data_IF_492597951417
#
_entry.id   IF_492597951417
#
_cell.length_a   1.000
_cell.length_b   1.000
_cell.length_c   1.000
_cell.angle_alpha   90.00
_cell.angle_beta   90.00
_cell.angle_gamma   90.00
#
_symmetry.space_group_name_H-M   'P 1'
#
loop_
_entity.id
_entity.type
_entity.pdbx_description
1 polymer ?
#
# COMPACT_ATOMS: atom_id res chain seq x y z
N UNK A 1 -38.12 -10.08 23.68
CA UNK A 1 -36.39 -10.18 23.89
C UNK A 1 -35.76 -9.28 22.73
N UNK A 2 -34.81 -8.11 23.31
CA UNK A 2 -34.60 -7.44 22.18
C UNK A 2 -33.06 -7.80 21.95
N UNK A 3 -32.44 -7.55 20.72
CA UNK A 3 -31.27 -7.72 20.72
C UNK A 3 -30.11 -6.27 20.50
N UNK A 4 -29.55 -5.89 20.41
CA UNK A 4 -28.88 -4.46 20.41
C UNK A 4 -27.41 -4.54 20.14
N UNK A 5 -26.70 -3.42 20.00
CA UNK A 5 -25.16 -3.67 19.62
C UNK A 5 -25.04 -2.34 20.33
N UNK A 6 -24.21 -2.40 20.87
CA UNK A 6 -23.34 -1.52 21.93
C UNK A 6 -22.33 -0.33 21.34
N UNK A 7 -22.19 0.87 22.06
CA UNK A 7 -20.93 1.42 21.77
C UNK A 7 -19.44 1.21 22.03
N UNK A 8 -19.19 0.10 22.77
CA UNK A 8 -18.76 -0.87 23.03
C UNK A 8 -17.91 -1.64 22.22
N UNK A 9 -18.85 -2.10 21.24
CA UNK A 9 -18.92 -2.74 19.96
C UNK A 9 -19.38 -4.32 20.59
N UNK A 10 -20.21 -4.22 21.32
CA UNK A 10 -20.56 -5.61 22.50
C UNK A 10 -21.73 -5.90 21.80
N UNK A 11 -22.82 -7.19 20.77
CA UNK A 11 -23.99 -7.43 20.85
C UNK A 11 -24.37 -7.87 22.69
N UNK A 12 -25.48 -7.37 22.54
CA UNK A 12 -26.59 -7.90 24.25
C UNK A 12 -27.75 -8.08 23.49
N UNK A 13 -27.96 -8.86 24.64
CA UNK A 13 -29.21 -9.77 24.82
C UNK A 13 -30.18 -9.59 25.91
N UNK A 14 -31.52 -8.20 25.94
CA UNK A 14 -32.26 -8.54 27.01
C UNK A 14 -33.85 -9.24 27.09
N UNK A 15 -33.71 -9.51 27.76
CA UNK A 15 -34.81 -10.80 28.10
C UNK A 15 -35.18 -10.57 29.70
N UNK A 16 -36.63 -10.27 30.22
CA UNK A 16 -37.26 -10.10 31.62
C UNK A 16 -36.60 -8.71 32.44
N UNK A 17 -36.18 -7.50 31.36
CA UNK A 17 -35.00 -7.01 32.49
C UNK A 17 -33.89 -6.96 32.53
N UNK A 18 -33.41 -8.02 32.02
CA UNK A 18 -32.39 -8.33 32.52
C UNK A 18 -31.40 -8.14 30.74
N UNK A 19 -29.81 -7.68 30.88
CA UNK A 19 -28.81 -7.73 30.02
C UNK A 19 -27.88 -8.62 30.19
N UNK A 20 -27.51 -8.85 28.92
CA UNK A 20 -26.74 -10.25 29.30
C UNK A 20 -25.45 -10.09 27.94
N UNK A 21 -24.21 -10.24 27.61
CA UNK A 21 -23.53 -10.32 26.78
C UNK A 21 -23.95 -11.28 25.86
N UNK A 22 -23.97 -11.38 25.03
CA UNK A 22 -23.92 -12.72 23.46
C UNK A 22 -22.47 -12.66 23.39
N UNK A 23 -22.18 -14.06 23.27
CA UNK A 23 -20.94 -14.62 22.95
C UNK A 23 -20.89 -15.33 21.43
N UNK A 24 -20.26 -15.59 20.66
CA UNK A 24 -19.98 -16.42 19.25
C UNK A 24 -20.35 -17.98 19.38
N UNK A 25 -21.33 -18.23 18.21
CA UNK A 25 -21.99 -19.41 18.70
C UNK A 25 -22.88 -19.66 19.67
N UNK A 26 -22.87 -18.72 20.68
CA UNK A 26 -24.03 -18.80 21.83
C UNK A 26 -25.87 -19.11 21.16
N UNK A 27 -26.25 -20.41 21.52
CA UNK A 27 -27.92 -20.77 21.57
C UNK A 27 -28.70 -20.05 22.23
N UNK A 28 -29.76 -19.28 21.66
CA UNK A 28 -30.40 -17.99 22.29
C UNK A 28 -32.11 -19.27 22.18
N UNK A 29 -32.42 -19.42 23.04
CA UNK A 29 -34.16 -19.55 23.10
C UNK A 29 -35.01 -18.89 22.78
N UNK A 30 -36.31 -18.76 21.86
CA UNK A 30 -36.93 -17.73 21.81
C UNK A 30 -38.06 -17.92 20.88
N UNK A 31 -39.28 -17.50 20.99
CA UNK A 31 -40.76 -17.65 20.40
C UNK A 31 -40.45 -19.30 19.61
N UNK A 32 -40.20 -20.20 21.30
CA UNK A 32 -40.32 -21.40 20.67
C UNK A 32 -39.75 -22.14 19.77
N UNK A 33 -38.27 -21.35 19.28
CA UNK A 33 -37.26 -22.44 18.36
C UNK A 33 -35.91 -21.64 18.92
N UNK A 34 -34.82 -22.36 18.43
CA UNK A 34 -33.73 -22.18 18.86
C UNK A 34 -32.79 -21.35 18.03
N UNK A 35 -31.74 -20.76 18.13
CA UNK A 35 -31.25 -19.37 17.48
C UNK A 35 -29.96 -19.62 17.96
N UNK A 36 -29.35 -19.62 16.43
CA UNK A 36 -27.41 -19.83 16.77
C UNK A 36 -27.01 -18.06 16.51
N UNK A 37 -26.45 -17.66 17.50
CA UNK A 37 -25.76 -16.23 17.32
C UNK A 37 -24.84 -16.42 16.66
N UNK A 38 -24.19 -15.71 15.21
CA UNK A 38 -23.47 -15.74 14.98
C UNK A 38 -22.77 -14.12 15.13
N UNK A 39 -21.53 -13.94 15.57
CA UNK A 39 -21.30 -12.50 15.79
C UNK A 39 -20.16 -12.36 14.41
N UNK A 40 -20.61 -11.70 13.68
CA UNK A 40 -19.73 -10.85 12.44
C UNK A 40 -18.29 -10.53 13.08
N UNK A 41 -17.51 -10.48 11.93
CA UNK A 41 -15.88 -10.46 12.39
C UNK A 41 -16.08 -8.56 12.01
N UNK A 42 -15.47 -7.81 13.02
CA UNK A 42 -15.71 -6.54 13.09
C UNK A 42 -14.59 -6.23 11.92
N UNK A 43 -15.77 -5.48 10.70
CA UNK A 43 -15.55 -4.91 9.70
C UNK A 43 -14.28 -3.99 9.99
N UNK A 44 -13.59 -3.34 9.21
CA UNK A 44 -12.40 -2.43 9.53
C UNK A 44 -13.62 -0.79 9.22
N UNK A 45 -13.21 -0.09 9.96
CA UNK A 45 -14.06 1.36 9.18
C UNK A 45 -13.55 1.72 8.04
N UNK A 46 -14.59 2.04 7.41
CA UNK A 46 -14.74 2.41 5.90
C UNK A 46 -13.86 3.61 5.86
N UNK A 47 -12.12 3.05 5.77
CA UNK A 47 -11.43 3.90 5.69
C UNK A 47 -11.03 4.93 4.06
N UNK A 48 -11.44 6.42 3.91
CA UNK A 48 -11.17 6.58 2.67
C UNK A 48 -9.75 6.64 2.23
N UNK A 49 -9.06 5.42 2.05
CA UNK A 49 -7.50 5.18 1.11
C UNK A 49 -7.05 5.97 -0.11
N UNK A 50 -8.61 7.15 -0.39
CA UNK A 50 -7.70 8.25 -1.06
C UNK A 50 -6.79 9.30 -0.62
N UNK A 51 -7.26 9.51 0.60
CA UNK A 51 -6.58 10.62 1.61
C UNK A 51 -5.21 10.11 1.98
N UNK A 52 -4.86 8.87 2.74
CA UNK A 52 -4.05 7.89 2.65
C UNK A 52 -3.17 8.16 1.52
N UNK A 53 -3.69 7.75 0.51
CA UNK A 53 -2.80 7.94 -1.05
C UNK A 53 -2.18 9.40 -0.72
N UNK A 54 -3.08 10.46 -1.03
CA UNK A 54 -2.93 12.29 -1.17
C UNK A 54 -1.96 12.96 -0.12
N UNK A 55 -1.94 12.14 1.09
CA UNK A 55 -1.44 12.83 2.33
C UNK A 55 0.33 12.19 1.98
N UNK A 56 0.33 10.60 1.77
CA UNK A 56 1.37 10.38 1.62
C UNK A 56 2.46 10.78 0.62
N UNK A 57 3.98 10.18 1.54
CA UNK A 57 5.06 10.93 0.39
C UNK A 57 5.92 9.39 0.51
N UNK A 58 6.32 9.45 -0.66
CA UNK A 58 8.28 8.14 -0.72
C UNK A 58 9.16 8.94 -0.52
N UNK A 59 9.86 8.39 0.52
CA UNK A 59 11.53 8.86 0.53
C UNK A 59 11.70 7.92 0.33
N UNK A 60 13.66 8.08 -0.68
CA UNK A 60 14.12 7.71 -1.04
C UNK A 60 15.50 8.14 -0.30
N UNK A 61 16.12 7.07 1.04
CA UNK A 61 17.38 7.45 1.44
C UNK A 61 18.42 6.65 0.59
N UNK A 62 19.17 7.62 0.14
CA UNK A 62 20.71 6.97 -0.82
C UNK A 62 22.00 7.11 0.09
N UNK A 63 22.97 6.36 0.13
CA UNK A 63 23.70 6.68 0.80
C UNK A 63 25.27 7.38 -0.33
N UNK A 64 25.96 7.81 0.36
CA UNK A 64 27.06 8.98 0.42
C UNK A 64 28.08 8.37 -1.15
N UNK A 65 27.89 7.08 -1.67
CA UNK A 65 28.63 5.56 -2.16
C UNK A 65 27.34 5.59 -3.31
N UNK A 66 26.20 5.91 -2.80
CA UNK A 66 25.18 5.57 -3.60
C UNK A 66 24.49 3.86 -3.98
N UNK A 67 25.57 3.17 -3.36
CA UNK A 67 25.03 1.42 -2.84
C UNK A 67 24.11 0.67 -2.25
N UNK A 68 23.37 2.04 -1.11
CA UNK A 68 22.04 1.89 -0.40
C UNK A 68 21.52 2.80 -0.78
N UNK A 69 20.12 2.21 -1.45
CA UNK A 69 18.86 2.83 -1.48
C UNK A 69 17.68 2.48 -0.48
N UNK A 70 17.37 2.89 -0.22
CA UNK A 70 16.33 2.50 1.54
C UNK A 70 15.09 3.10 0.46
N UNK A 71 13.46 2.92 0.65
CA UNK A 71 12.22 3.31 0.54
C UNK A 71 11.39 3.08 1.67
N UNK A 72 10.84 4.16 1.97
CA UNK A 72 9.63 4.68 2.79
C UNK A 72 8.90 5.31 2.21
N UNK A 73 7.54 4.46 3.10
CA UNK A 73 6.01 5.46 2.55
C UNK A 73 5.81 5.76 4.10
N UNK A 74 5.89 7.40 3.55
CA UNK A 74 5.46 8.16 4.89
C UNK A 74 4.19 8.78 4.88
N UNK A 75 3.07 8.65 5.51
CA UNK A 75 1.99 9.41 6.15
C UNK A 75 2.03 10.25 7.73
N UNK A 76 0.88 10.89 7.53
CA UNK A 76 0.53 11.73 8.86
C UNK A 76 0.87 10.86 10.24
N UNK A 77 0.60 9.51 10.21
CA UNK A 77 0.45 8.58 11.52
C UNK A 77 1.46 7.58 11.79
N UNK A 78 2.19 7.07 10.37
CA UNK A 78 3.00 5.77 10.21
C UNK A 78 4.15 5.97 9.26
N UNK A 79 5.08 5.11 9.45
CA UNK A 79 6.39 5.09 8.43
C UNK A 79 6.28 3.39 7.80
N UNK A 80 6.42 3.22 6.80
CA UNK A 80 5.51 1.89 6.37
C UNK A 80 7.25 1.80 5.88
N UNK A 81 8.02 0.84 6.17
CA UNK A 81 9.31 0.60 4.86
C UNK A 81 9.81 -0.45 4.73
N UNK A 82 10.26 0.35 3.64
CA UNK A 82 10.02 -1.49 2.75
C UNK A 82 11.86 -1.81 2.27
N UNK A 83 12.56 -1.07 3.38
CA UNK A 83 13.79 -1.95 3.37
C UNK A 83 14.81 -1.33 2.39
N UNK A 84 16.13 -1.76 2.49
CA UNK A 84 17.10 -2.09 1.41
C UNK A 84 16.62 -3.55 0.52
N UNK A 85 16.20 -3.31 -0.77
CA UNK A 85 15.72 -4.04 -1.99
C UNK A 85 16.40 -3.92 -2.72
N UNK A 86 16.84 -4.73 -4.08
CA UNK A 86 16.81 -5.06 -5.27
C UNK A 86 15.71 -4.40 -6.34
N UNK A 87 14.34 -3.92 -5.73
CA UNK A 87 13.51 -2.93 -6.66
C UNK A 87 13.83 -1.37 -6.37
N UNK A 88 14.55 -1.15 -5.47
CA UNK A 88 14.60 0.42 -5.22
C UNK A 88 15.46 1.04 -5.80
N UNK A 89 16.34 0.72 -6.64
CA UNK A 89 16.72 1.19 -7.51
C UNK A 89 16.17 1.88 -9.03
N UNK A 90 15.26 0.91 -9.05
CA UNK A 90 14.32 0.68 -10.20
C UNK A 90 13.36 1.78 -9.58
N UNK A 91 12.64 1.75 -8.63
CA UNK A 91 11.51 2.90 -8.12
C UNK A 91 12.49 4.32 -7.96
N UNK A 92 13.58 4.37 -7.32
CA UNK A 92 14.54 5.77 -7.82
C UNK A 92 14.91 6.08 -8.79
N UNK A 93 15.23 5.78 -9.91
CA UNK A 93 15.13 5.96 -11.18
C UNK A 93 13.92 6.09 -11.53
N UNK A 94 12.83 5.87 -11.71
CA UNK A 94 11.36 5.86 -12.13
C UNK A 94 10.17 7.46 -11.79
N UNK A 95 10.80 7.27 -9.94
CA UNK A 95 10.93 8.88 -9.27
C UNK A 95 11.63 9.67 -9.50
N UNK A 96 12.78 9.97 -10.15
CA UNK A 96 13.38 10.93 -10.16
C UNK A 96 12.81 11.38 -11.57
N UNK A 97 12.63 10.84 -12.55
CA UNK A 97 11.87 10.73 -13.89
C UNK A 97 10.58 11.59 -13.61
N UNK A 98 9.66 11.37 -12.57
CA UNK A 98 8.34 11.51 -11.94
C UNK A 98 8.05 13.19 -11.47
N UNK A 99 9.86 13.63 -10.64
CA UNK A 99 10.13 14.68 -10.11
C UNK A 99 10.71 15.57 -11.56
N UNK A 100 11.18 15.14 -11.74
CA UNK A 100 11.76 15.71 -13.28
C UNK A 100 10.68 16.53 -13.91
N UNK A 101 9.83 15.26 -14.27
CA UNK A 101 8.64 16.01 -15.35
C UNK A 101 7.43 16.90 -14.79
N UNK A 102 7.44 16.73 -13.54
CA UNK A 102 6.96 17.78 -12.14
C UNK A 102 7.09 19.22 -12.88
N UNK A 103 8.40 18.94 -12.42
CA UNK A 103 9.79 20.71 -11.85
C UNK A 103 8.94 20.89 -13.20
N UNK A 104 9.34 20.41 -14.66
CA UNK A 104 9.51 20.37 -15.77
C UNK A 104 7.81 21.12 -16.75
N UNK A 105 6.44 20.99 -15.38
CA UNK A 105 5.34 21.39 -15.75
C UNK A 105 4.78 20.55 -16.78
N UNK A 106 5.34 19.25 -16.98
CA UNK A 106 4.51 18.64 -17.94
C UNK A 106 3.38 17.76 -17.65
N UNK A 107 2.30 17.79 -18.50
CA UNK A 107 0.91 17.73 -17.99
C UNK A 107 1.05 16.07 -17.02
N UNK A 108 0.05 16.15 -15.86
CA UNK A 108 0.01 15.23 -15.30
C UNK A 108 -0.20 13.88 -16.15
N UNK A 109 -0.68 13.30 -16.85
CA UNK A 109 -0.63 12.26 -17.89
C UNK A 109 0.26 11.89 -18.45
N UNK A 110 1.11 12.37 -18.34
CA UNK A 110 2.45 12.86 -19.57
C UNK A 110 3.48 12.56 -18.27
N UNK A 111 3.31 12.78 -17.47
CA UNK A 111 4.77 12.62 -16.56
C UNK A 111 5.22 11.31 -15.97
N UNK A 112 6.46 11.06 -16.03
CA UNK A 112 7.37 9.90 -15.71
C UNK A 112 7.26 8.98 -16.20
N UNK A 113 6.31 8.89 -17.52
CA UNK A 113 6.84 7.87 -18.32
C UNK A 113 7.93 7.75 -19.09
N UNK A 114 8.54 6.46 -18.96
CA UNK A 114 10.04 5.85 -19.39
C UNK A 114 9.84 4.68 -20.21
N UNK A 115 10.24 4.71 -21.29
CA UNK A 115 10.70 3.51 -22.53
C UNK A 115 11.21 2.36 -21.74
N UNK A 116 10.84 1.31 -21.85
CA UNK A 116 11.39 -0.15 -21.14
C UNK A 116 12.68 0.14 -21.73
N UNK A 117 12.72 -0.08 -22.61
CA UNK A 117 14.61 -0.67 -23.29
C UNK A 117 15.69 0.26 -22.78
N UNK A 118 14.99 1.56 -22.85
CA UNK A 118 15.49 2.62 -22.26
C UNK A 118 16.28 2.68 -20.56
N UNK A 119 14.88 2.23 -19.97
CA UNK A 119 15.09 2.02 -18.50
C UNK A 119 16.22 0.77 -18.35
N UNK A 120 16.09 -0.26 -18.96
CA UNK A 120 17.07 -1.56 -18.95
C UNK A 120 18.34 -1.14 -19.13
N UNK A 121 18.82 -0.15 -20.53
CA UNK A 121 19.64 0.06 -20.00
C UNK A 121 20.48 0.91 -19.46
N UNK A 122 19.86 2.07 -18.74
CA UNK A 122 20.26 2.80 -18.17
C UNK A 122 20.43 1.70 -16.81
N UNK A 123 19.61 1.05 -15.95
CA UNK A 123 19.57 0.03 -15.19
C UNK A 123 21.06 -0.69 -15.29
N UNK A 124 21.27 -0.93 -16.67
CA UNK A 124 22.76 -2.36 -16.59
C UNK A 124 23.79 -1.65 -16.66
N UNK A 125 23.61 -0.23 -16.87
CA UNK A 125 24.67 0.55 -16.77
C UNK A 125 25.15 0.68 -15.21
N UNK A 126 23.84 1.46 -14.52
CA UNK A 126 24.24 1.65 -13.08
C UNK A 126 24.42 0.74 -12.28
N UNK A 127 24.21 -0.41 -12.13
CA UNK A 127 24.16 -1.68 -11.84
C UNK A 127 25.63 -2.30 -11.65
N UNK A 128 25.78 -2.15 -13.26
CA UNK A 128 27.16 -3.02 -14.05
C UNK A 128 26.56 -4.48 -13.86
N UNK A 129 25.66 -5.05 -14.59
CA UNK A 129 25.23 -5.60 -14.72
C UNK A 129 23.74 -5.62 -15.93
N UNK A 130 23.82 -7.06 -16.75
CA UNK A 130 22.71 -6.63 -17.47
C UNK A 130 21.50 -7.17 -16.94
N UNK A 131 20.66 -6.32 -16.95
CA UNK A 131 18.96 -6.36 -16.19
C UNK A 131 18.46 -6.29 -17.88
N UNK A 132 17.54 -7.58 -17.65
CA UNK A 132 16.61 -7.43 -18.60
C UNK A 132 15.00 -7.51 -17.81
N UNK A 133 14.27 -7.64 -19.11
CA UNK A 133 12.40 -7.61 -18.89
C UNK A 133 12.31 -8.29 -17.73
N UNK A 134 13.05 -9.85 -18.10
CA UNK A 134 12.63 -10.62 -16.78
C UNK A 134 12.99 -10.18 -15.72
N UNK A 135 14.11 -9.49 -15.23
CA UNK A 135 14.49 -8.84 -14.00
C UNK A 135 13.76 -7.55 -13.86
N UNK A 136 13.59 -7.14 -14.90
CA UNK A 136 13.01 -6.01 -14.29
C UNK A 136 11.11 -6.83 -13.64
N UNK A 137 10.62 -7.48 -14.71
CA UNK A 137 9.29 -7.84 -13.67
C UNK A 137 9.59 -8.89 -12.80
N UNK A 138 10.25 -9.58 -12.22
CA UNK A 138 10.63 -10.28 -10.86
C UNK A 138 10.75 -9.01 -9.99
N UNK A 139 10.75 -7.77 -10.28
CA UNK A 139 11.44 -6.65 -9.12
C UNK A 139 9.77 -6.08 -8.87
N UNK A 140 9.16 -5.97 -10.11
CA UNK A 140 7.60 -5.25 -9.80
C UNK A 140 7.13 -6.37 -9.29
N UNK A 141 6.89 -7.94 -9.07
CA UNK A 141 6.67 -9.02 -8.81
C UNK A 141 6.69 -8.54 -7.02
N UNK A 142 7.98 -8.39 -6.84
CA UNK A 142 8.15 -8.57 -5.53
C UNK A 142 8.32 -7.55 -4.63
N UNK A 143 8.01 -6.38 -5.16
CA UNK A 143 7.79 -4.67 -4.94
C UNK A 143 5.89 -5.09 -4.39
N UNK A 144 5.42 -5.27 -5.19
CA UNK A 144 3.34 -5.86 -5.08
C UNK A 144 3.82 -6.62 -4.10
N UNK A 145 4.45 -7.91 -3.87
CA UNK A 145 4.58 -8.73 -3.08
C UNK A 145 5.01 -7.93 -1.37
N UNK A 146 5.58 -7.26 -1.47
CA UNK A 146 6.30 -6.79 -0.13
C UNK A 146 4.98 -5.39 0.16
N UNK A 147 4.43 -4.58 -0.55
CA UNK A 147 3.82 -3.62 -0.23
C UNK A 147 2.14 -4.32 0.38
N UNK A 148 1.73 -5.79 -0.21
CA UNK A 148 0.38 -6.28 -0.17
C UNK A 148 0.77 -7.02 1.96
N UNK A 149 2.16 -7.12 2.05
CA UNK A 149 2.46 -7.60 3.79
C UNK A 149 2.89 -6.33 4.03
N UNK A 150 2.95 -5.08 3.53
CA UNK A 150 3.47 -3.74 4.45
C UNK A 150 2.17 -3.19 5.16
N UNK A 151 2.02 -3.46 6.78
CA UNK A 151 1.06 -2.74 7.37
C UNK A 151 1.49 -1.57 7.52
N UNK A 152 0.65 -0.46 7.81
CA UNK A 152 -0.73 -0.78 8.06
C UNK A 152 -1.39 -0.66 6.52
N UNK A 153 -0.68 0.41 5.41
CA UNK A 153 -1.46 0.79 4.59
C UNK A 153 -0.86 0.59 2.60
N UNK A 154 0.17 -0.34 3.41
CA UNK A 154 1.08 -1.10 1.97
C UNK A 154 -0.14 -1.11 0.81
N UNK A 155 -1.14 -2.43 0.84
CA UNK A 155 -1.90 -2.71 0.35
C UNK A 155 -2.43 -1.12 -0.97
N UNK A 156 -2.35 -0.36 0.16
CA UNK A 156 -2.71 1.24 -1.03
C UNK A 156 -1.97 1.27 -2.06
N UNK A 157 -0.37 1.11 -1.74
CA UNK A 157 0.43 1.49 -2.32
C UNK A 157 0.74 0.55 -3.85
N UNK A 158 0.05 -0.61 -4.10
CA UNK A 158 0.59 -1.65 -4.76
C UNK A 158 0.71 -1.48 -6.70
N UNK A 159 -0.52 -0.13 -6.59
CA UNK A 159 -0.39 0.30 -8.50
C UNK A 159 0.53 1.78 -8.28
N UNK A 160 1.86 2.31 -7.56
CA UNK A 160 2.59 3.14 -7.64
C UNK A 160 3.73 2.59 -8.52
N UNK A 161 3.31 1.73 -9.09
CA UNK A 161 4.36 1.45 -10.22
C UNK A 161 3.03 1.01 -11.41
N UNK A 162 2.92 2.33 -12.72
CA UNK A 162 1.90 1.66 -13.55
C UNK A 162 2.30 1.88 -14.72
N UNK A 163 2.40 0.68 -15.80
CA UNK A 163 2.70 0.45 -17.59
C UNK A 163 1.56 1.15 -18.29
N UNK A 164 2.02 1.11 -19.29
CA UNK A 164 1.52 1.24 -20.80
C UNK A 164 2.38 0.17 -21.80
N UNK A 165 1.48 0.28 -23.53
CA UNK A 165 2.55 -0.07 -24.07
C UNK A 165 4.02 0.40 -24.02
N UNK A 166 4.60 -0.27 -23.91
CA UNK A 166 6.40 -0.42 -23.74
C UNK A 166 6.79 0.66 -23.59
N UNK A 167 6.02 0.89 -22.03
CA UNK A 167 6.70 2.02 -21.05
C UNK A 167 5.88 2.03 -19.42
N UNK A 168 6.71 2.39 -18.56
CA UNK A 168 6.46 2.72 -17.35
C UNK A 168 6.89 3.95 -16.34
N UNK A 169 6.37 3.81 -15.26
CA UNK A 169 6.43 5.11 -14.38
C UNK A 169 6.25 4.58 -13.05
N UNK A 170 6.86 5.81 -12.55
CA UNK A 170 6.20 5.88 -10.63
C UNK A 170 5.32 7.12 -10.62
N UNK A 171 3.98 5.92 -10.24
CA UNK A 171 2.63 6.75 -9.83
C UNK A 171 2.75 7.14 -8.56
N UNK A 172 3.23 8.29 -7.74
CA UNK A 172 2.78 8.88 -6.49
C UNK A 172 3.67 10.32 -7.12
N UNK A 173 2.84 11.48 -6.83
CA UNK A 173 3.65 13.07 -7.30
C UNK A 173 4.37 13.60 -5.82
N UNK A 174 3.77 12.66 -4.61
CA UNK A 174 4.94 13.36 -3.64
C UNK A 174 6.13 12.67 -3.28
N UNK A 175 7.17 13.50 -3.77
CA UNK A 175 8.55 12.47 -3.68
C UNK A 175 9.84 12.74 -2.53
N UNK A 176 10.22 12.23 -1.98
CA UNK A 176 11.58 13.19 -1.43
C UNK A 176 12.68 12.03 -1.58
N UNK A 177 13.81 13.01 -1.91
CA UNK A 177 15.08 12.35 -2.09
C UNK A 177 15.98 13.02 -0.60
N UNK A 178 16.76 11.87 0.15
CA UNK A 178 18.01 12.57 1.03
C UNK A 178 19.16 11.67 0.77
N UNK A 179 19.74 12.53 0.38
CA UNK A 179 21.56 12.03 -0.12
C UNK A 179 22.40 12.62 0.96
#
# INVERSE_FOLDING_TARGET
ITLFYTTEKQWKLEKGGETYTLEHQQVIDFAQQKWLFIENEGVDETTDYGIIKAQAYVDFTISTDQEKIVTKIVTQDTVMDLGERSYNYLLLTLAQKRQKDIKDKIPPKDQGWVDIWALLEELSKEELKEITLYNLNVRVHRLKEQLLKLQPYGKQFVDVLERRKGEIRFNHPNIKFNW
#
